data_IF_901738124657
#
_entry.id   IF_901738124657
#
_cell.length_a   1.000
_cell.length_b   1.000
_cell.length_c   1.000
_cell.angle_alpha   90.00
_cell.angle_beta   90.00
_cell.angle_gamma   90.00
#
_symmetry.space_group_name_H-M   'P 1'
#
loop_
_entity.id
_entity.type
_entity.pdbx_description
1 polymer ?
#
# COMPACT_ATOMS: atom_id res chain seq x y z
N UNK A 1 7.72 16.81 -12.71
CA UNK A 1 8.47 16.58 -11.94
C UNK A 1 7.31 15.58 -11.48
N UNK A 2 6.74 14.35 -11.77
CA UNK A 2 6.42 13.14 -11.02
C UNK A 2 6.82 13.34 -9.90
N UNK A 3 5.89 12.86 -8.43
CA UNK A 3 6.54 12.87 -7.33
C UNK A 3 7.32 11.26 -7.38
N UNK A 4 8.20 10.92 -6.80
CA UNK A 4 8.82 9.55 -6.85
C UNK A 4 8.37 8.82 -5.66
N UNK A 5 7.60 9.80 -4.64
CA UNK A 5 6.88 8.95 -3.76
C UNK A 5 5.20 8.46 -3.96
N UNK A 6 4.83 8.01 -3.14
CA UNK A 6 3.18 8.08 -3.08
C UNK A 6 2.86 7.91 -1.49
N UNK A 7 1.72 8.17 -1.14
CA UNK A 7 1.49 8.61 0.18
C UNK A 7 -0.23 7.41 0.16
N UNK A 8 0.56 6.55 1.50
CA UNK A 8 -0.75 5.63 1.92
C UNK A 8 -1.34 5.63 3.06
N UNK A 9 -2.39 5.39 3.25
CA UNK A 9 -2.89 5.06 5.08
C UNK A 9 -2.77 3.94 5.07
N UNK A 10 -2.38 3.67 6.54
CA UNK A 10 -2.71 2.33 7.09
C UNK A 10 -3.48 1.61 7.34
N UNK A 11 -4.03 0.96 8.01
CA UNK A 11 -5.09 0.00 8.49
C UNK A 11 -5.40 1.02 9.83
N UNK A 12 -3.98 1.35 11.06
CA UNK A 12 -3.76 2.00 12.04
C UNK A 12 -3.71 3.75 11.61
N UNK A 13 -4.04 3.87 10.48
CA UNK A 13 -4.79 5.67 10.02
C UNK A 13 -3.27 6.38 10.12
N UNK A 14 -2.20 5.62 10.35
CA UNK A 14 -0.96 6.41 9.87
C UNK A 14 -0.87 6.41 8.41
N UNK A 15 -0.25 7.89 8.26
CA UNK A 15 0.21 8.01 6.60
C UNK A 15 1.99 7.51 6.11
N UNK A 16 1.88 6.65 5.38
CA UNK A 16 3.22 6.23 4.90
C UNK A 16 3.71 7.09 3.55
N UNK A 17 4.96 7.54 3.51
CA UNK A 17 5.44 8.01 2.16
C UNK A 17 6.70 7.12 1.99
N UNK A 18 6.09 6.48 0.58
CA UNK A 18 7.35 5.41 0.31
C UNK A 18 7.38 5.62 -1.08
N UNK A 19 8.59 5.22 -1.46
CA UNK A 19 9.28 5.74 -2.97
C UNK A 19 8.64 4.42 -3.40
N UNK A 20 8.40 4.66 -4.95
CA UNK A 20 8.18 3.85 -5.78
C UNK A 20 8.75 2.63 -6.51
N UNK A 21 9.96 3.10 -6.29
CA UNK A 21 11.16 1.72 -6.87
C UNK A 21 11.53 1.00 -5.66
N UNK A 22 10.91 1.26 -4.55
CA UNK A 22 10.89 0.67 -3.41
C UNK A 22 10.07 -0.36 -2.90
N UNK A 23 9.09 -0.52 -3.93
CA UNK A 23 7.50 -1.57 -3.13
C UNK A 23 7.72 -2.65 -3.91
N UNK A 24 8.53 -3.78 -3.73
CA UNK A 24 8.57 -4.72 -4.13
C UNK A 24 7.21 -5.91 -4.75
N UNK A 25 6.44 -5.56 -3.48
CA UNK A 25 5.47 -6.85 -3.56
C UNK A 25 3.96 -6.07 -3.41
N UNK A 26 3.09 -6.12 -3.63
CA UNK A 26 1.44 -6.20 -3.46
C UNK A 26 0.74 -7.17 -3.25
N UNK A 27 0.41 -7.81 -1.74
CA UNK A 27 -0.95 -8.79 -1.37
C UNK A 27 -1.87 -8.10 -1.17
N UNK A 28 -3.20 -8.69 -1.57
CA UNK A 28 -4.57 -8.50 -1.03
C UNK A 28 -4.73 -9.17 -0.38
N UNK A 29 -5.29 -8.74 0.68
CA UNK A 29 -5.61 -9.57 2.48
C UNK A 29 -7.22 -9.25 2.17
N UNK A 30 -7.97 -9.85 1.69
CA UNK A 30 -9.67 -9.82 1.73
C UNK A 30 -10.00 -10.02 3.22
N UNK A 31 -11.32 -8.94 2.90
CA UNK A 31 -12.23 -8.85 4.33
C UNK A 31 -13.21 -10.58 4.72
N UNK A 32 -12.64 -10.64 5.66
CA UNK A 32 -13.42 -11.71 6.65
C UNK A 32 -14.22 -11.07 7.28
N UNK A 33 -15.17 -11.98 8.21
CA UNK A 33 -16.22 -11.81 9.06
C UNK A 33 -15.91 -10.80 10.34
N UNK A 34 -14.42 -11.11 10.43
CA UNK A 34 -13.38 -10.47 11.65
C UNK A 34 -12.64 -9.13 11.54
N UNK A 35 -12.30 -9.21 9.93
CA UNK A 35 -11.11 -7.90 9.68
C UNK A 35 -11.32 -7.37 8.11
N UNK A 36 -11.41 -6.15 8.41
CA UNK A 36 -11.61 -5.30 7.06
C UNK A 36 -10.53 -5.80 6.23
N UNK A 37 -10.73 -5.96 5.11
CA UNK A 37 -9.99 -5.78 4.09
C UNK A 37 -8.69 -4.63 3.88
N UNK A 38 -7.51 -5.27 3.28
CA UNK A 38 -6.38 -3.99 3.53
C UNK A 38 -5.23 -4.82 2.34
N UNK A 39 -4.37 -4.11 1.84
CA UNK A 39 -3.39 -4.35 0.91
C UNK A 39 -2.12 -4.65 1.67
N UNK A 40 -1.35 -5.71 2.00
CA UNK A 40 0.17 -5.53 2.42
C UNK A 40 1.35 -5.28 1.19
N UNK A 41 1.59 -3.86 1.75
CA UNK A 41 2.76 -3.52 0.80
C UNK A 41 3.84 -3.97 1.46
N UNK A 42 4.43 -4.72 0.20
CA UNK A 42 6.17 -4.75 0.78
C UNK A 42 7.27 -3.88 0.44
N UNK A 43 8.04 -3.29 0.98
CA UNK A 43 9.00 -1.98 0.37
C UNK A 43 10.49 -2.64 1.36
N UNK A 44 11.48 -2.48 1.21
CA UNK A 44 12.65 -2.62 1.12
C UNK A 44 12.69 -3.70 2.44
N UNK A 45 11.89 -4.66 2.24
CA UNK A 45 12.12 -5.90 3.77
C UNK A 45 11.35 -5.32 5.02
N UNK A 46 10.43 -4.11 4.59
CA UNK A 46 9.31 -3.95 5.84
C UNK A 46 8.03 -4.29 5.25
N UNK A 47 7.07 -4.29 6.02
CA UNK A 47 5.60 -4.53 5.28
C UNK A 47 4.55 -3.65 6.21
N UNK A 48 4.00 -3.06 5.54
CA UNK A 48 2.81 -2.55 5.79
C UNK A 48 1.53 -3.17 5.51
N UNK A 49 0.54 -2.51 6.29
CA UNK A 49 -1.26 -2.70 6.10
C UNK A 49 -1.48 -1.71 5.69
N UNK A 50 -1.63 -1.59 4.35
CA UNK A 50 -2.74 -0.27 3.82
C UNK A 50 -4.03 -0.42 3.52
N UNK A 51 -4.71 0.61 3.56
CA UNK A 51 -6.01 0.40 2.99
C UNK A 51 -6.57 0.65 1.59
N UNK A 52 -7.58 0.05 1.39
CA UNK A 52 -7.95 0.68 -0.30
C UNK A 52 -7.57 -1.13 -0.91
N UNK A 53 -7.67 -0.68 -2.34
CA UNK A 53 -7.48 -2.19 -3.06
C UNK A 53 -6.11 -2.19 -3.73
N UNK A 54 -5.57 -3.05 -4.30
CA UNK A 54 -4.38 -3.29 -5.05
C UNK A 54 -4.54 -2.39 -6.63
N UNK A 55 -5.98 -2.49 -6.88
CA UNK A 55 -5.83 -1.70 -8.12
C UNK A 55 -5.29 -0.43 -7.79
N UNK A 56 -6.09 0.50 -7.01
CA UNK A 56 -5.94 1.83 -6.60
C UNK A 56 -4.35 1.97 -6.23
N UNK A 57 -3.42 1.31 -5.51
CA UNK A 57 -2.11 1.33 -5.39
C UNK A 57 -1.59 1.39 -6.75
N UNK A 58 -1.89 0.29 -7.74
CA UNK A 58 -1.25 0.33 -9.11
C UNK A 58 -1.19 1.06 -9.25
N UNK A 59 -2.15 1.91 -9.69
CA UNK A 59 -2.55 3.46 -10.36
C UNK A 59 -1.89 4.47 -9.80
N UNK A 60 -1.73 4.35 -8.63
CA UNK A 60 -0.76 5.57 -7.80
C UNK A 60 1.08 5.27 -8.28
N UNK A 61 1.49 3.42 -8.01
CA UNK A 61 2.64 3.46 -8.44
C UNK A 61 2.98 3.99 -9.89
N UNK A 62 2.14 3.99 -10.90
CA UNK A 62 2.13 4.42 -12.59
C UNK A 62 1.72 5.36 -12.85
N UNK A 63 1.59 6.46 -12.06
CA UNK A 63 1.21 7.78 -12.38
C UNK A 63 2.27 8.61 -11.81
#
# INVERSE_FOLDING_TARGET
MSKNYIELKTTDNTTIVVRKESVDVLEESPASSRVEGHVKLFVAGFKFAVKGTTKEILAQLES
#
